data_IF_726932042821
#
_entry.id   IF_726932042821
#
_cell.length_a   1.000
_cell.length_b   1.000
_cell.length_c   1.000
_cell.angle_alpha   90.00
_cell.angle_beta   90.00
_cell.angle_gamma   90.00
#
_symmetry.space_group_name_H-M   'P 1'
#
loop_
_entity.id
_entity.type
_entity.pdbx_description
1 polymer ?
#
# COMPACT_ATOMS: atom_id res chain seq x y z
N UNK A 1 2.40 24.08 16.27
CA UNK A 1 2.95 23.34 15.37
C UNK A 1 4.11 23.84 13.91
N UNK A 2 5.02 23.09 13.86
CA UNK A 2 6.33 23.53 13.03
C UNK A 2 5.62 22.89 11.63
N UNK A 3 6.27 23.85 10.44
CA UNK A 3 6.28 23.46 9.18
C UNK A 3 7.66 22.31 8.83
N UNK A 4 7.39 21.23 8.78
CA UNK A 4 8.12 20.58 7.74
C UNK A 4 8.33 20.21 6.29
N UNK A 5 9.98 20.43 5.83
CA UNK A 5 10.18 20.41 4.57
C UNK A 5 9.98 18.45 4.61
N UNK A 6 9.45 17.87 3.90
CA UNK A 6 9.91 16.17 4.07
C UNK A 6 10.78 15.82 2.32
N UNK A 7 12.30 15.63 2.38
CA UNK A 7 12.78 15.32 1.14
C UNK A 7 11.61 14.15 0.40
N UNK A 8 10.39 14.30 -0.14
CA UNK A 8 9.70 13.64 -0.69
C UNK A 8 10.17 14.35 -2.31
N UNK A 9 10.46 13.18 -3.08
CA UNK A 9 10.81 14.04 -4.39
C UNK A 9 9.18 14.00 -5.43
N UNK A 10 9.61 15.26 -6.42
CA UNK A 10 8.67 15.82 -6.97
C UNK A 10 7.81 14.27 -7.58
N UNK A 11 6.41 14.35 -7.71
CA UNK A 11 5.30 12.83 -8.55
C UNK A 11 5.66 12.22 -7.17
N UNK A 12 6.54 11.91 -5.98
CA UNK A 12 6.04 10.96 -5.16
C UNK A 12 5.28 10.41 -4.08
N UNK A 13 4.70 9.18 -3.83
CA UNK A 13 3.84 9.06 -3.56
C UNK A 13 3.95 8.57 -2.05
N UNK A 14 3.02 8.89 -0.81
CA UNK A 14 2.99 9.19 0.56
C UNK A 14 1.90 8.24 0.98
N UNK A 15 1.38 7.48 2.02
CA UNK A 15 0.73 6.78 2.54
C UNK A 15 0.88 6.94 3.94
N UNK A 16 -0.27 6.67 4.57
CA UNK A 16 0.25 6.03 6.17
C UNK A 16 -0.97 5.56 6.82
N UNK A 17 -0.95 5.53 8.27
CA UNK A 17 -2.28 4.56 9.16
C UNK A 17 -1.77 5.65 10.28
N UNK A 18 -3.16 5.29 10.88
CA UNK A 18 -3.01 5.74 12.66
C UNK A 18 -2.67 4.22 12.98
N UNK A 19 -2.05 4.47 14.11
CA UNK A 19 -1.04 3.39 15.02
C UNK A 19 -1.89 3.49 16.41
N UNK A 20 -2.22 4.79 16.86
CA UNK A 20 -3.19 4.96 18.02
C UNK A 20 -3.98 5.96 18.21
N UNK A 21 -4.69 6.58 18.79
CA UNK A 21 -5.67 7.52 19.07
C UNK A 21 -4.67 8.67 18.44
N UNK A 22 -3.25 8.64 19.11
CA UNK A 22 -2.36 9.78 18.94
C UNK A 22 -1.13 9.52 17.98
N UNK A 23 -1.07 8.66 17.20
CA UNK A 23 0.15 8.34 16.53
C UNK A 23 -0.26 7.66 15.79
N UNK A 24 0.37 8.51 14.32
CA UNK A 24 0.27 8.23 12.48
C UNK A 24 1.43 7.71 12.34
N UNK A 25 2.05 6.85 11.70
CA UNK A 25 2.74 6.39 10.80
C UNK A 25 2.47 6.51 9.38
N UNK A 26 3.48 7.39 8.88
CA UNK A 26 3.55 7.76 7.37
C UNK A 26 4.64 7.63 6.77
N UNK A 27 4.19 6.45 5.42
CA UNK A 27 5.19 6.54 4.42
C UNK A 27 5.45 7.33 3.55
N UNK A 28 6.69 7.28 2.97
CA UNK A 28 6.67 7.93 1.64
C UNK A 28 7.85 7.68 1.20
N UNK A 29 7.99 8.01 -0.17
CA UNK A 29 9.27 8.17 -1.13
C UNK A 29 10.24 9.11 -1.32
N UNK A 30 11.18 9.00 -0.91
CA UNK A 30 12.55 10.51 -0.60
C UNK A 30 12.86 10.36 -2.44
N UNK A 31 13.88 11.14 -2.34
CA UNK A 31 14.15 11.98 -3.65
C UNK A 31 15.49 10.92 -3.92
N UNK A 32 15.61 9.91 -3.35
CA UNK A 32 16.24 8.79 -4.25
C UNK A 32 15.64 7.44 -4.27
N UNK A 33 14.33 7.43 -4.62
CA UNK A 33 13.49 6.49 -4.61
C UNK A 33 12.95 5.62 -3.54
N UNK A 34 13.53 6.25 -2.55
CA UNK A 34 13.48 4.99 -1.17
C UNK A 34 12.22 4.97 -0.41
N UNK A 35 11.92 4.21 -0.16
CA UNK A 35 10.64 4.05 1.18
C UNK A 35 11.63 4.74 2.46
N UNK A 36 11.09 5.93 2.91
CA UNK A 36 11.23 6.65 4.54
C UNK A 36 9.79 6.55 5.06
N UNK A 37 9.86 6.15 6.68
CA UNK A 37 9.02 5.90 7.59
C UNK A 37 9.16 7.79 8.35
N UNK A 38 8.09 7.90 9.10
CA UNK A 38 7.92 8.72 9.23
C UNK A 38 6.88 9.16 10.63
N UNK A 39 7.26 9.18 11.85
CA UNK A 39 6.47 8.74 12.93
C UNK A 39 5.76 10.57 13.26
N UNK A 40 4.64 10.54 13.26
CA UNK A 40 3.94 11.94 13.88
C UNK A 40 3.24 11.37 15.13
N UNK A 41 3.33 12.20 15.99
CA UNK A 41 2.43 12.23 17.66
C UNK A 41 2.28 13.55 18.22
N UNK A 42 1.33 13.75 19.36
CA UNK A 42 1.33 15.20 19.70
C UNK A 42 3.01 16.24 20.35
N UNK A 43 3.66 15.14 20.35
CA UNK A 43 5.25 15.92 20.60
C UNK A 43 5.66 16.53 19.36
N UNK A 44 5.79 15.82 18.04
CA UNK A 44 5.90 16.25 16.76
C UNK A 44 5.86 15.49 15.81
N UNK A 45 7.43 15.61 14.44
CA UNK A 45 7.25 14.27 14.09
C UNK A 45 8.98 13.66 13.82
N UNK A 46 9.16 13.03 13.78
CA UNK A 46 10.21 12.01 13.54
C UNK A 46 10.69 11.13 12.70
N UNK A 47 11.45 11.39 11.30
CA UNK A 47 11.86 10.42 10.76
C UNK A 47 12.66 9.68 10.72
N UNK A 48 12.37 8.34 10.16
CA UNK A 48 12.73 6.86 10.91
C UNK A 48 13.40 6.52 9.93
N UNK A 49 14.37 5.06 10.64
CA UNK A 49 15.34 4.45 9.46
C UNK A 49 14.44 4.25 7.96
N UNK A 50 15.40 4.43 6.28
CA UNK A 50 14.75 3.75 5.29
C UNK A 50 14.18 2.50 5.60
N UNK A 51 12.76 2.10 5.12
CA UNK A 51 12.27 0.94 5.03
C UNK A 51 12.88 0.20 4.76
N UNK A 52 12.78 -1.40 4.72
CA UNK A 52 14.02 -2.07 3.71
C UNK A 52 12.97 -2.69 2.55
N UNK A 53 12.43 -1.52 1.68
CA UNK A 53 11.58 -1.99 0.94
C UNK A 53 12.27 -2.19 -0.50
N UNK A 54 12.78 -2.82 -1.89
CA UNK A 54 13.06 -2.54 -2.96
C UNK A 54 11.50 -2.30 -3.70
N UNK A 55 11.44 -1.26 -3.62
CA UNK A 55 10.42 -1.13 -4.40
C UNK A 55 10.29 -0.88 -6.07
N UNK A 56 9.52 -1.21 -7.00
CA UNK A 56 9.69 -0.65 -7.98
C UNK A 56 9.32 1.18 -7.96
N UNK A 57 10.35 1.85 -8.90
CA UNK A 57 10.17 3.53 -9.01
C UNK A 57 8.87 4.14 -9.37
N UNK A 58 8.23 4.86 -8.85
CA UNK A 58 6.93 5.08 -9.13
C UNK A 58 5.76 4.41 -9.00
N UNK A 59 5.71 3.17 -8.72
CA UNK A 59 4.64 2.36 -8.52
C UNK A 59 4.28 2.57 -7.38
N UNK A 60 2.32 1.64 -7.02
CA UNK A 60 1.91 2.36 -5.67
C UNK A 60 2.43 1.48 -4.83
N UNK A 61 1.87 2.45 -3.61
CA UNK A 61 1.91 1.24 -2.06
C UNK A 61 1.14 1.86 -1.16
N UNK A 62 0.49 0.96 -0.51
CA UNK A 62 -0.37 1.79 0.96
C UNK A 62 0.20 1.08 1.99
N UNK A 63 -0.01 1.73 2.81
CA UNK A 63 -0.14 1.20 4.39
C UNK A 63 -1.88 1.05 5.09
N UNK A 64 -1.68 0.03 5.99
CA UNK A 64 -2.56 -0.47 6.73
C UNK A 64 -2.26 -0.62 8.50
N UNK A 65 -2.74 -0.28 9.13
CA UNK A 65 -2.33 -0.37 10.63
C UNK A 65 -2.82 -1.97 10.61
N UNK A 66 -2.02 -3.00 11.30
CA UNK A 66 -2.86 -4.14 11.80
C UNK A 66 -3.31 -3.99 12.92
N UNK A 67 -2.43 -3.44 13.86
CA UNK A 67 -2.26 -3.34 15.25
C UNK A 67 -2.07 -2.15 15.46
N UNK A 68 -1.93 -1.66 17.08
CA UNK A 68 -1.07 -0.11 17.64
C UNK A 68 0.29 -0.31 17.35
N UNK A 69 1.16 -1.57 17.47
CA UNK A 69 2.19 -2.06 16.94
C UNK A 69 2.83 -2.25 15.50
N UNK A 70 1.85 -2.72 14.37
CA UNK A 70 1.88 -3.64 13.79
C UNK A 70 1.11 -2.60 12.77
N UNK A 71 2.30 -2.23 11.53
CA UNK A 71 1.65 -1.79 10.34
C UNK A 71 2.17 -2.19 8.81
N UNK A 72 1.26 -2.76 8.24
CA UNK A 72 1.92 -3.75 7.41
C UNK A 72 1.57 -2.61 6.00
N UNK A 73 2.74 -2.72 5.21
CA UNK A 73 2.99 -1.88 3.55
C UNK A 73 2.89 -3.07 2.71
N UNK A 74 1.75 -2.71 1.37
CA UNK A 74 1.83 -3.41 0.46
C UNK A 74 2.22 -2.41 -0.23
N UNK A 75 3.22 -3.36 -1.29
CA UNK A 75 3.87 -2.32 -2.71
C UNK A 75 4.38 -3.26 -3.64
N UNK A 76 4.48 -2.93 -4.85
CA UNK A 76 5.15 -3.29 -6.04
C UNK A 76 6.90 -3.49 -6.19
N UNK A 77 7.34 -4.44 -5.83
CA UNK A 77 8.57 -5.01 -5.74
C UNK A 77 9.38 -4.63 -7.22
N UNK A 78 10.71 -4.69 -6.91
CA UNK A 78 11.70 -4.55 -8.28
C UNK A 78 11.28 -5.72 -9.37
N UNK A 79 10.93 -6.66 -8.72
CA UNK A 79 10.77 -8.02 -9.15
C UNK A 79 9.47 -8.91 -10.23
N UNK A 80 8.65 -7.44 -9.74
CA UNK A 80 7.25 -7.62 -10.35
C UNK A 80 6.19 -8.49 -9.50
N UNK A 81 6.40 -8.65 -8.55
CA UNK A 81 5.53 -9.51 -7.81
C UNK A 81 4.91 -7.98 -6.18
N UNK A 82 3.55 -8.18 -6.11
CA UNK A 82 3.49 -7.65 -4.60
C UNK A 82 4.28 -7.89 -3.82
N UNK A 83 5.09 -7.04 -2.74
CA UNK A 83 5.31 -7.69 -1.33
C UNK A 83 4.27 -6.99 -0.24
N UNK A 84 4.46 -7.53 0.71
CA UNK A 84 3.63 -7.73 1.85
C UNK A 84 4.86 -6.94 3.24
N UNK A 85 5.31 -5.94 3.35
CA UNK A 85 6.10 -5.80 4.23
C UNK A 85 5.25 -5.37 5.54
N UNK A 86 5.95 -6.17 6.66
CA UNK A 86 5.31 -5.97 8.05
C UNK A 86 6.35 -5.78 9.21
N UNK A 87 5.79 -4.16 9.68
CA UNK A 87 6.80 -3.48 10.30
C UNK A 87 6.35 -3.48 11.31
N UNK A 88 6.99 -4.05 12.58
CA UNK A 88 7.30 -4.16 14.12
C UNK A 88 7.37 -2.09 14.59
N UNK A 89 6.38 -1.43 15.33
CA UNK A 89 6.70 -0.08 15.21
C UNK A 89 7.41 0.18 16.69
N UNK A 90 7.47 -1.03 17.33
CA UNK A 90 8.02 -0.85 18.61
C UNK A 90 9.62 -1.13 18.77
N UNK A 91 10.18 -2.46 18.10
CA UNK A 91 11.36 -2.79 17.93
C UNK A 91 12.35 -2.42 16.45
N UNK A 92 11.12 -1.94 15.76
CA UNK A 92 11.84 -1.09 14.45
C UNK A 92 12.59 -2.35 13.36
N UNK A 93 11.51 -3.52 13.46
CA UNK A 93 12.13 -4.59 12.46
C UNK A 93 10.83 -4.89 11.60
N UNK A 94 11.66 -5.24 10.46
CA UNK A 94 11.15 -5.32 8.71
C UNK A 94 10.84 -6.71 8.74
N UNK A 95 9.89 -7.47 8.61
CA UNK A 95 9.46 -8.57 7.54
C UNK A 95 9.07 -8.50 6.50
N UNK A 96 9.99 -8.62 4.76
CA UNK A 96 8.92 -8.42 3.91
C UNK A 96 8.81 -9.60 3.21
N UNK A 97 7.77 -10.17 2.84
CA UNK A 97 7.17 -11.17 1.52
C UNK A 97 6.83 -11.25 0.60
N UNK A 98 6.91 -12.10 -0.47
CA UNK A 98 6.15 -11.77 -1.94
C UNK A 98 5.08 -12.48 -1.64
N UNK A 99 4.01 -11.69 -1.51
CA UNK A 99 2.88 -12.03 -1.61
C UNK A 99 2.20 -13.04 -2.68
N UNK A 100 2.20 -14.24 -2.51
CA UNK A 100 1.74 -15.29 -4.04
C UNK A 100 0.43 -14.84 -4.46
N UNK A 101 0.91 -15.25 -5.93
CA UNK A 101 -0.13 -15.14 -6.68
C UNK A 101 -0.65 -13.50 -7.87
N UNK A 102 0.67 -13.15 -7.33
CA UNK A 102 0.83 -11.47 -7.72
C UNK A 102 2.00 -11.04 -8.53
N UNK A 103 2.25 -12.19 -9.57
CA UNK A 103 3.28 -11.65 -10.45
C UNK A 103 2.98 -11.00 -11.47
N UNK A 104 2.96 -9.91 -11.88
CA UNK A 104 2.31 -9.18 -13.09
C UNK A 104 3.56 -8.36 -13.81
N UNK A 105 3.35 -8.55 -15.09
CA UNK A 105 4.52 -8.06 -16.21
C UNK A 105 3.98 -6.44 -15.46
N UNK A 106 5.16 -5.97 -15.97
CA UNK A 106 5.53 -4.29 -15.04
C UNK A 106 4.79 -3.50 -15.61
N UNK A 107 3.09 -2.95 -15.23
CA UNK A 107 2.90 -1.98 -15.62
C UNK A 107 1.64 -1.42 -14.15
N UNK A 108 2.02 0.18 -14.27
CA UNK A 108 1.33 0.70 -13.55
C UNK A 108 -0.33 -0.07 -12.89
N UNK A 109 -0.43 -0.44 -11.78
CA UNK A 109 -1.57 -0.97 -11.79
C UNK A 109 -2.15 -0.30 -10.54
N UNK A 110 -3.37 0.09 -10.46
CA UNK A 110 -4.30 0.53 -8.70
C UNK A 110 -3.89 -0.68 -7.76
N UNK A 111 -3.93 -0.89 -6.15
CA UNK A 111 -3.80 -1.48 -5.35
C UNK A 111 -4.94 -0.61 -4.07
N UNK A 112 -5.91 -2.02 -4.23
CA UNK A 112 -6.91 -1.53 -2.94
C UNK A 112 -6.39 -3.49 -1.80
N UNK A 113 -6.40 -2.56 -0.60
CA UNK A 113 -6.03 -3.47 0.56
C UNK A 113 -7.51 -3.56 1.35
N UNK A 114 -7.66 -4.09 2.02
CA UNK A 114 -9.00 -4.88 2.52
C UNK A 114 -8.70 -5.44 3.71
N UNK A 115 -8.79 -5.47 4.83
CA UNK A 115 -8.74 -6.26 6.18
C UNK A 115 -10.29 -6.90 6.13
N UNK A 116 -10.14 -8.16 6.77
CA UNK A 116 -11.21 -8.56 7.14
C UNK A 116 -11.44 -8.85 8.55
N UNK A 117 -12.68 -9.10 9.09
CA UNK A 117 -12.79 -8.82 10.73
C UNK A 117 -11.96 -10.03 11.24
N UNK A 118 -11.77 -11.17 10.42
CA UNK A 118 -11.01 -12.07 10.85
C UNK A 118 -8.91 -11.88 10.59
N UNK A 119 -8.77 -10.77 10.43
CA UNK A 119 -7.67 -9.92 10.41
C UNK A 119 -6.77 -11.03 9.08
N UNK A 120 -7.54 -11.20 8.21
CA UNK A 120 -7.60 -12.09 6.82
C UNK A 120 -7.30 -10.57 6.02
N UNK A 121 -6.23 -10.69 5.15
CA UNK A 121 -6.05 -9.19 3.83
C UNK A 121 -6.17 -9.76 2.46
N UNK A 122 -7.06 -9.18 2.31
CA UNK A 122 -7.56 -9.39 1.13
C UNK A 122 -6.81 -7.95 0.12
N UNK A 123 -6.58 -8.39 -1.21
CA UNK A 123 -5.87 -7.17 -1.85
C UNK A 123 -6.05 -7.83 -3.66
N UNK A 124 -6.75 -6.12 -3.65
CA UNK A 124 -7.53 -6.21 -5.21
C UNK A 124 -6.35 -5.09 -6.30
N UNK A 125 -6.21 -5.79 -7.48
CA UNK A 125 -5.77 -4.99 -8.37
C UNK A 125 -6.23 -4.60 -9.67
N UNK A 126 -5.98 -3.58 -9.67
CA UNK A 126 -6.39 -3.26 -11.13
C UNK A 126 -5.56 -2.98 -12.11
N UNK A 127 -6.34 -4.07 -13.14
CA UNK A 127 -4.66 -3.94 -14.38
C UNK A 127 -4.98 -3.68 -15.81
N UNK A 128 -3.96 -3.09 -16.81
CA UNK A 128 -4.19 -2.81 -17.54
C UNK A 128 -3.32 -3.92 -18.45
N UNK A 129 -3.61 -3.96 -19.79
CA UNK A 129 -2.92 -3.92 -20.92
C UNK A 129 -2.24 -5.72 -21.57
N UNK A 130 -2.07 -6.67 -20.77
CA UNK A 130 -1.50 -7.94 -20.85
C UNK A 130 -2.41 -8.99 -20.47
N UNK A 131 -3.10 -8.92 -19.14
CA UNK A 131 -4.58 -9.64 -19.11
C UNK A 131 -5.27 -9.02 -19.42
N UNK A 132 -6.59 -9.57 -19.45
CA UNK A 132 -8.39 -8.70 -19.99
C UNK A 132 -8.17 -8.27 -19.00
N UNK A 133 -8.19 -6.45 -19.11
CA UNK A 133 -8.41 -5.71 -17.99
C UNK A 133 -9.06 -5.88 -16.54
N UNK A 134 -9.17 -5.85 -15.83
CA UNK A 134 -10.22 -6.44 -15.00
C UNK A 134 -9.16 -6.23 -13.22
N UNK A 135 -10.36 -6.76 -12.48
CA UNK A 135 -10.31 -6.34 -11.05
C UNK A 135 -10.00 -7.90 -10.62
N UNK A 136 -8.84 -8.39 -10.31
CA UNK A 136 -8.21 -9.30 -9.52
C UNK A 136 -8.35 -9.51 -8.23
N UNK A 137 -8.90 -10.36 -7.49
CA UNK A 137 -8.76 -10.65 -5.75
C UNK A 137 -7.88 -11.63 -5.60
N UNK A 138 -6.83 -10.83 -5.09
CA UNK A 138 -5.72 -12.19 -3.99
C UNK A 138 -6.16 -12.30 -2.53
N UNK A 139 -6.46 -13.38 -2.60
CA UNK A 139 -6.49 -13.90 -0.77
C UNK A 139 -5.44 -14.08 -0.10
N UNK A 140 -5.72 -14.24 1.52
CA UNK A 140 -4.82 -14.53 2.27
C UNK A 140 -3.63 -15.37 2.42
N UNK A 141 -4.33 -16.22 0.88
CA UNK A 141 -3.07 -17.58 1.00
C UNK A 141 -2.34 -17.36 -0.28
N UNK A 142 -2.56 -16.01 -1.30
CA UNK A 142 -2.15 -16.05 -2.46
C UNK A 142 -3.49 -16.98 -3.64
N UNK A 143 -4.39 -17.29 -3.26
CA UNK A 143 -5.14 -17.57 -4.04
C UNK A 143 -5.81 -16.30 -4.96
N UNK A 144 -6.27 -16.48 -6.34
CA UNK A 144 -6.50 -15.64 -6.75
C UNK A 144 -7.67 -15.46 -8.13
N UNK A 145 -8.60 -14.87 -7.70
CA UNK A 145 -9.77 -14.95 -8.61
C UNK A 145 -10.30 -13.75 -9.34
N UNK A 146 -10.85 -13.54 -10.53
CA UNK A 146 -11.09 -12.43 -11.53
C UNK A 146 -12.81 -12.00 -10.83
N UNK A 147 -12.72 -11.06 -10.47
CA UNK A 147 -14.09 -10.72 -9.87
C UNK A 147 -14.81 -9.19 -10.76
N UNK A 148 -14.23 -9.05 -11.80
CA UNK A 148 -14.99 -8.18 -13.08
C UNK A 148 -13.97 -7.50 -14.01
N UNK A 149 -14.81 -7.18 -15.21
CA UNK A 149 -13.96 -6.59 -15.83
C UNK A 149 -13.76 -4.87 -15.87
N UNK A 150 -12.92 -4.35 -16.38
CA UNK A 150 -12.50 -2.51 -16.03
C UNK A 150 -14.01 -2.37 -16.82
N UNK A 151 -15.13 -2.00 -16.70
CA UNK A 151 -15.42 -0.99 -17.13
C UNK A 151 -15.36 0.35 -16.55
N UNK A 152 -15.56 1.34 -17.74
CA UNK A 152 -15.06 2.40 -17.73
C UNK A 152 -15.43 3.51 -16.80
N UNK A 153 -14.79 4.18 -15.76
CA UNK A 153 -14.61 5.02 -14.64
C UNK A 153 -15.76 4.94 -14.04
N UNK A 154 -16.53 3.56 -13.43
CA UNK A 154 -17.66 3.40 -12.46
C UNK A 154 -16.97 2.79 -11.32
N UNK A 155 -17.87 3.18 -9.75
CA UNK A 155 -17.27 3.12 -8.38
C UNK A 155 -17.58 1.49 -8.52
N UNK A 156 -16.43 1.08 -7.54
CA UNK A 156 -16.16 -0.38 -6.66
C UNK A 156 -17.71 -0.54 -6.17
N UNK A 157 -18.37 -1.70 -6.38
CA UNK A 157 -19.35 -1.95 -6.07
C UNK A 157 -19.55 -1.97 -4.33
N UNK A 158 -20.21 -0.95 -3.92
CA UNK A 158 -20.32 -1.25 -2.59
C UNK A 158 -20.97 -2.60 -1.81
N UNK A 159 -21.53 -3.45 -2.36
CA UNK A 159 -21.95 -5.02 -1.77
C UNK A 159 -20.99 -5.95 -1.71
N UNK A 160 -19.68 -5.44 -2.07
CA UNK A 160 -18.71 -6.48 -2.04
C UNK A 160 -18.06 -6.59 -0.64
N UNK A 161 -18.69 -5.56 0.34
CA UNK A 161 -17.59 -5.08 1.72
C UNK A 161 -18.95 -5.00 2.77
N UNK A 162 -18.13 -6.44 3.89
CA UNK A 162 -18.98 -6.41 5.12
C UNK A 162 -18.76 -6.36 6.20
N UNK A 163 -16.74 -6.30 6.29
CA UNK A 163 -16.00 -6.11 6.99
C UNK A 163 -16.06 -4.49 7.25
N UNK A 164 -14.73 -4.08 8.35
CA UNK A 164 -14.04 -2.60 8.45
C UNK A 164 -13.71 -2.51 7.20
N UNK A 165 -14.25 -1.87 6.18
CA UNK A 165 -13.57 -1.52 4.73
C UNK A 165 -13.00 -0.10 4.78
N UNK A 166 -11.99 0.04 4.55
CA UNK A 166 -10.87 1.44 4.35
C UNK A 166 -10.76 0.86 2.81
N UNK A 167 -12.01 1.82 1.99
CA UNK A 167 -11.57 1.94 0.90
C UNK A 167 -10.81 3.26 0.21
N UNK A 168 -9.51 2.87 -0.35
CA UNK A 168 -8.68 4.09 -0.81
C UNK A 168 -8.25 4.13 -1.86
N UNK A 169 -9.24 4.73 -2.76
CA UNK A 169 -8.97 5.03 -4.44
C UNK A 169 -7.79 5.98 -4.60
N UNK A 170 -6.55 4.66 -4.99
CA UNK A 170 -5.09 6.15 -5.50
C UNK A 170 -5.33 6.08 -6.66
N UNK A 171 -5.38 7.28 -7.59
CA UNK A 171 -5.10 7.98 -8.70
C UNK A 171 -4.08 7.87 -8.83
N UNK A 172 -3.47 7.00 -9.89
CA UNK A 172 -2.49 7.47 -10.76
C UNK A 172 -2.22 8.45 -11.13
N UNK A 173 -1.54 9.67 -11.21
CA UNK A 173 -1.52 10.97 -12.05
C UNK A 173 -1.22 10.50 -13.38
N UNK A 174 -2.34 10.97 -14.20
CA UNK A 174 -1.90 10.83 -15.57
C UNK A 174 -1.15 11.76 -15.98
N UNK A 175 0.03 11.44 -16.65
CA UNK A 175 0.92 11.99 -17.81
C UNK A 175 0.25 12.44 -18.64
N UNK A 176 0.62 13.86 -18.57
CA UNK A 176 -0.12 14.84 -19.59
C UNK A 176 1.50 15.00 -20.17
#
# INVERSE_FOLDING_TARGET
MGEAKLPIGEYRKLTGCWTSEEQIALFFENSTGQLQRLSVDAKGWKILNQAAARREEASPFVAMACSFQTVTLFYCHEDKHLHRLTIDLKNDTCNDNIQQGTRFRAIPADIMVVQADNDDIWTYILKGDDEPPGMYEIGPHGERAVIGETFERNPVPSTLFSGKTKMIRIQGGQRN
#
